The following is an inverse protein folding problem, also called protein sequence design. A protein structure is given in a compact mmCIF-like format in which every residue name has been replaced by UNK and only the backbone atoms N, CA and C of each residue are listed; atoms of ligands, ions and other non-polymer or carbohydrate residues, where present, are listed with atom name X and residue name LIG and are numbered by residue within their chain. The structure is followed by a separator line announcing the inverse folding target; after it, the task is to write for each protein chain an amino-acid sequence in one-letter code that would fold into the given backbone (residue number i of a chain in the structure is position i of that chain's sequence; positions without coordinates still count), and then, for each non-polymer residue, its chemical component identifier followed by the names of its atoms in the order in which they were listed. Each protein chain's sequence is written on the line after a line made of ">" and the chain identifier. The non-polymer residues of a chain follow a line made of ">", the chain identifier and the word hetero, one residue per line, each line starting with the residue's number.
data_IF_073823195551
#
_entry.id   IF_073823195551
#
_cell.length_a   1.000
_cell.length_b   1.000
_cell.length_c   1.000
_cell.angle_alpha   90.00
_cell.angle_beta   90.00
_cell.angle_gamma   90.00
#
_symmetry.space_group_name_H-M   'P 1'
#
loop_
_entity.id
_entity.type
_entity.pdbx_description
1 polymer ?
#
# COMPACT_ATOMS: atom_id res chain seq x y z
N UNK A 1 6.77 -29.65 -6.83
CA UNK A 1 8.12 -29.41 -5.52
C UNK A 1 7.67 -28.20 -4.96
N UNK A 2 7.11 -28.63 -3.80
CA UNK A 2 6.83 -27.93 -2.50
C UNK A 2 8.09 -27.48 -2.10
N UNK A 3 8.66 -26.12 -2.27
CA UNK A 3 9.60 -25.30 -1.11
C UNK A 3 8.87 -25.44 -0.14
N UNK A 4 9.77 -25.59 1.10
CA UNK A 4 9.49 -24.93 2.37
C UNK A 4 9.30 -23.49 2.49
N UNK A 5 8.75 -23.45 3.71
CA UNK A 5 7.52 -22.10 3.81
C UNK A 5 8.75 -21.11 4.39
N UNK A 6 9.24 -19.78 3.57
CA UNK A 6 10.33 -19.00 3.89
C UNK A 6 9.57 -17.68 4.73
N UNK A 7 9.08 -17.88 5.82
CA UNK A 7 8.78 -17.26 7.01
C UNK A 7 9.46 -15.61 7.19
N UNK A 8 10.29 -15.09 6.61
CA UNK A 8 11.09 -14.38 6.58
C UNK A 8 10.79 -13.79 5.39
N UNK A 9 10.84 -14.52 3.95
CA UNK A 9 10.04 -14.19 2.89
C UNK A 9 8.95 -13.10 2.92
N UNK A 10 8.13 -14.21 3.64
CA UNK A 10 6.59 -13.62 3.91
C UNK A 10 6.57 -12.00 4.65
N UNK A 11 7.26 -12.44 5.52
CA UNK A 11 6.99 -10.98 6.60
C UNK A 11 7.60 -9.79 6.13
N UNK A 12 8.26 -10.14 5.23
CA UNK A 12 8.86 -8.92 4.28
C UNK A 12 8.78 -8.02 3.16
N UNK A 13 7.64 -9.51 2.67
CA UNK A 13 6.63 -9.20 1.58
C UNK A 13 5.35 -8.62 1.82
N UNK A 14 5.12 -9.07 3.16
CA UNK A 14 4.04 -8.58 3.57
C UNK A 14 4.10 -7.36 4.13
N UNK A 15 5.27 -6.55 4.48
CA UNK A 15 5.57 -5.62 5.10
C UNK A 15 5.67 -4.73 3.96
N UNK A 16 6.54 -4.93 3.17
CA UNK A 16 6.74 -4.42 1.43
C UNK A 16 4.92 -3.69 1.02
N UNK A 17 4.24 -4.66 1.20
CA UNK A 17 3.19 -4.68 0.00
C UNK A 17 2.52 -3.25 1.49
N UNK A 18 2.38 -3.35 2.85
CA UNK A 18 1.52 -2.54 3.89
C UNK A 18 2.30 -0.87 2.89
N UNK A 19 3.35 -1.01 2.63
CA UNK A 19 4.00 0.28 2.46
C UNK A 19 4.02 1.01 1.03
N UNK A 20 3.50 -0.36 -0.23
CA UNK A 20 3.64 0.03 -1.18
C UNK A 20 1.74 0.30 -1.29
N UNK A 21 1.44 -0.43 -0.98
CA UNK A 21 -0.59 0.15 -0.37
C UNK A 21 -0.76 1.35 -0.19
N UNK A 22 0.09 2.05 1.17
CA UNK A 22 -0.19 2.89 1.55
C UNK A 22 0.43 4.24 0.80
N UNK A 23 1.25 3.73 0.24
CA UNK A 23 2.11 5.05 -0.91
C UNK A 23 1.27 5.13 -1.76
N UNK A 24 0.30 4.34 -2.14
CA UNK A 24 -0.20 4.90 -3.89
C UNK A 24 -1.70 5.15 -3.02
N UNK A 25 -2.09 4.39 -2.03
CA UNK A 25 -3.59 5.32 -1.61
C UNK A 25 -3.70 6.56 -1.22
N UNK A 26 -2.10 7.24 -0.58
CA UNK A 26 -1.95 8.75 -0.81
C UNK A 26 -1.85 9.41 -1.85
N UNK A 27 -1.53 8.39 -2.63
CA UNK A 27 -1.53 9.44 -4.13
C UNK A 27 -2.78 9.66 -4.89
N UNK A 28 -3.52 8.82 -4.47
CA UNK A 28 -5.23 9.01 -4.31
C UNK A 28 -5.57 10.39 -3.90
N UNK A 29 -5.36 9.99 -2.79
CA UNK A 29 -5.94 11.61 -1.29
C UNK A 29 -5.19 12.06 -2.25
N UNK A 30 -3.73 13.10 -2.37
CA UNK A 30 -3.05 13.44 -3.43
C UNK A 30 -3.86 14.14 -4.28
N UNK A 31 -4.29 13.71 -5.33
CA UNK A 31 -4.66 13.80 -6.57
C UNK A 31 -6.37 14.18 -6.13
N UNK A 32 -6.70 13.92 -5.32
CA UNK A 32 -8.21 14.68 -4.98
C UNK A 32 -8.14 15.38 -3.73
N UNK A 33 -6.97 16.11 -3.84
CA UNK A 33 -6.48 16.66 -2.44
C UNK A 33 -7.20 18.31 -2.06
N UNK A 34 -7.98 18.99 -2.76
CA UNK A 34 -9.02 19.90 -2.81
C UNK A 34 -9.57 19.46 -2.06
N UNK A 35 -10.56 17.76 -2.61
CA UNK A 35 -11.54 17.58 -2.02
C UNK A 35 -11.86 16.80 -0.85
N UNK A 36 -10.50 16.75 -0.30
CA UNK A 36 -10.29 16.12 0.66
C UNK A 36 -9.57 17.33 2.08
N UNK A 37 -9.36 18.14 1.11
CA UNK A 37 -8.41 20.04 2.12
C UNK A 37 -10.24 20.38 2.24
N UNK A 38 -11.43 20.33 1.59
CA UNK A 38 -12.80 20.62 1.66
C UNK A 38 -13.77 20.29 2.88
N UNK A 39 -13.08 18.89 2.96
CA UNK A 39 -14.23 18.22 3.39
C UNK A 39 -13.56 18.25 5.03
N UNK A 40 -12.28 18.17 5.63
CA UNK A 40 -11.49 18.28 6.50
C UNK A 40 -11.95 19.30 7.03
N UNK A 41 -11.92 20.83 6.53
CA UNK A 41 -12.14 22.02 6.72
C UNK A 41 -14.02 22.24 7.22
N UNK A 42 -14.43 21.03 6.69
CA UNK A 42 -16.42 21.30 7.02
C UNK A 42 -16.75 22.12 5.86
N UNK A 43 -16.14 22.65 4.89
CA UNK A 43 -16.77 23.44 3.94
C UNK A 43 -17.03 22.68 2.71
N UNK A 44 -18.40 22.24 3.37
CA UNK A 44 -19.23 21.56 1.95
C UNK A 44 -19.62 22.20 1.06
N UNK A 45 -19.80 23.44 0.61
CA UNK A 45 -20.18 24.31 -0.53
C UNK A 45 -18.75 24.49 -1.23
N UNK A 46 -17.80 24.00 -0.95
CA UNK A 46 -16.32 24.13 -1.67
C UNK A 46 -16.69 22.50 -2.24
N UNK A 47 -16.78 21.56 -1.29
CA UNK A 47 -16.91 19.68 -1.58
C UNK A 47 -17.73 19.70 -2.60
N UNK A 48 -19.16 20.46 -2.75
CA UNK A 48 -20.13 20.14 -3.71
C UNK A 48 -19.81 21.18 -5.17
N UNK A 49 -18.86 22.11 -5.10
CA UNK A 49 -18.71 22.65 -6.11
C UNK A 49 -17.52 21.77 -6.85
N UNK A 50 -16.80 21.28 -6.26
CA UNK A 50 -15.50 20.19 -6.57
C UNK A 50 -16.03 18.95 -7.32
N UNK A 51 -17.23 18.42 -6.85
CA UNK A 51 -17.95 17.61 -7.75
C UNK A 51 -19.38 17.02 -7.44
N UNK A 52 -19.89 16.64 -8.30
CA UNK A 52 -21.35 16.31 -8.27
C UNK A 52 -21.85 14.54 -7.42
N UNK A 53 -20.68 14.59 -6.69
CA UNK A 53 -20.75 12.68 -6.09
C UNK A 53 -21.18 12.62 -4.30
N UNK A 54 -21.81 12.38 -4.18
CA UNK A 54 -22.29 12.21 -2.63
C UNK A 54 -21.15 11.70 -2.11
N UNK A 55 -20.79 12.51 -1.10
CA UNK A 55 -19.72 12.07 0.38
C UNK A 55 -19.29 10.29 0.44
N UNK A 56 -20.59 9.55 0.69
CA UNK A 56 -20.71 8.21 1.09
C UNK A 56 -20.37 7.71 -0.65
N UNK A 57 -20.71 7.96 -1.77
CA UNK A 57 -20.50 7.77 -2.63
C UNK A 57 -18.33 7.94 -3.22
N UNK A 58 -18.17 9.00 -2.55
CA UNK A 58 -16.77 9.68 -2.83
C UNK A 58 -15.74 8.93 -1.70
N UNK A 59 -16.14 8.47 -0.56
CA UNK A 59 -15.19 7.62 0.29
C UNK A 59 -15.38 5.93 -0.39
N UNK A 60 -16.53 5.50 -1.12
CA UNK A 60 -16.56 4.15 -1.73
C UNK A 60 -15.75 4.19 -2.65
N UNK A 61 -15.95 4.67 -3.45
CA UNK A 61 -14.71 5.02 -4.53
C UNK A 61 -13.13 4.98 -4.21
N UNK A 62 -12.82 5.66 -3.19
CA UNK A 62 -11.63 5.62 -2.05
C UNK A 62 -11.32 3.95 -1.76
N UNK A 63 -12.62 3.20 -1.28
CA UNK A 63 -12.35 1.95 -0.60
C UNK A 63 -11.56 0.52 -1.93
N UNK A 64 -12.80 1.14 -3.01
CA UNK A 64 -12.77 0.27 -4.58
C UNK A 64 -10.90 0.53 -4.86
N UNK A 65 -10.85 2.05 -4.82
CA UNK A 65 -9.09 2.07 -5.15
C UNK A 65 -8.03 1.24 -4.63
N UNK A 66 -8.26 1.55 -2.63
CA UNK A 66 -7.75 0.97 -1.87
C UNK A 66 -7.35 -0.88 -2.52
N UNK A 67 -8.65 -1.49 -2.66
CA UNK A 67 -9.01 -2.91 -3.40
C UNK A 67 -8.26 -3.06 -4.23
N UNK A 68 -8.58 -2.43 -5.38
CA UNK A 68 -7.70 -2.83 -6.55
C UNK A 68 -6.55 -2.46 -6.66
N UNK A 69 -5.58 -1.62 -5.75
CA UNK A 69 -4.59 -1.49 -5.42
C UNK A 69 -3.44 -2.83 -4.84
N UNK A 70 -4.87 -3.40 -3.64
CA UNK A 70 -4.21 -4.78 -3.12
C UNK A 70 -4.16 -5.80 -3.50
N UNK A 71 -5.15 -6.00 -4.64
CA UNK A 71 -5.39 -7.21 -5.67
C UNK A 71 -4.13 -7.17 -6.66
N UNK A 72 -3.62 -6.05 -6.76
CA UNK A 72 -2.78 -5.68 -7.99
C UNK A 72 -1.44 -6.04 -7.58
N UNK A 73 -0.77 -5.76 -6.21
CA UNK A 73 0.23 -5.52 -5.43
C UNK A 73 0.29 -7.06 -4.92
N UNK A 74 -1.03 -7.64 -4.72
CA UNK A 74 -0.59 -9.09 -4.72
C UNK A 74 0.06 -10.05 -5.59
N UNK A 75 -0.99 -9.70 -6.38
CA UNK A 75 -0.70 -10.44 -8.34
C UNK A 75 0.92 -9.98 -8.69
N UNK A 76 1.19 -8.97 -8.36
CA UNK A 76 3.19 -8.31 -8.29
C UNK A 76 3.64 -9.09 -8.02
N UNK A 77 3.79 -9.90 -6.25
CA UNK A 77 4.24 -10.26 -5.64
C UNK A 77 4.37 -11.82 -5.74
N UNK A 78 3.08 -12.31 -6.38
CA UNK A 78 2.89 -13.47 -6.42
C UNK A 78 3.94 -13.84 -8.01
N UNK A 79 3.88 -12.99 -9.08
CA UNK A 79 4.53 -12.85 -10.21
C UNK A 79 6.15 -12.57 -9.59
N UNK A 80 6.53 -12.09 -8.95
CA UNK A 80 7.97 -12.16 -8.64
C UNK A 80 8.11 -13.11 -7.93
N UNK A 81 7.64 -14.11 -6.91
CA UNK A 81 7.95 -14.94 -6.49
C UNK A 81 7.71 -16.33 -7.46
N UNK A 82 7.05 -16.83 -8.37
CA UNK A 82 6.90 -17.22 -9.74
C UNK A 82 8.35 -17.22 -10.19
N UNK A 83 8.38 -15.89 -10.63
CA UNK A 83 9.81 -15.67 -11.87
C UNK A 83 11.11 -16.07 -10.94
N UNK A 84 10.91 -15.76 -9.28
CA UNK A 84 12.50 -16.10 -8.50
C UNK A 84 12.64 -17.58 -8.34
N UNK A 85 11.41 -18.02 -8.52
CA UNK A 85 11.21 -19.75 -8.07
C UNK A 85 11.16 -19.59 -6.86
N UNK A 86 10.82 -19.12 -5.73
CA UNK A 86 10.54 -18.86 -4.58
C UNK A 86 8.96 -19.61 -4.79
N UNK A 87 8.85 -20.38 -3.41
CA UNK A 87 7.94 -21.80 -3.43
C UNK A 87 6.35 -20.66 -3.64
N UNK A 88 5.55 -21.27 -4.05
CA UNK A 88 4.28 -20.84 -4.42
C UNK A 88 3.76 -20.34 -3.33
N UNK A 89 3.57 -21.37 -2.02
CA UNK A 89 2.92 -21.42 -0.82
C UNK A 89 3.23 -20.16 -0.34
N UNK A 90 4.62 -19.96 -0.43
CA UNK A 90 4.99 -18.38 0.24
C UNK A 90 4.18 -17.29 -0.83
N UNK A 91 3.56 -17.06 -1.58
CA UNK A 91 2.68 -16.37 -1.87
C UNK A 91 1.40 -16.86 -1.63
N UNK A 92 0.50 -17.36 -1.74
CA UNK A 92 -0.73 -17.83 -1.25
C UNK A 92 -0.65 -17.33 0.57
N UNK A 93 0.13 -17.64 1.39
CA UNK A 93 0.74 -17.06 2.88
C UNK A 93 0.36 -15.58 2.74
N UNK A 94 1.58 -14.78 1.94
CA UNK A 94 1.36 -13.39 1.58
C UNK A 94 -0.28 -12.92 1.09
N UNK A 95 -0.23 -13.34 0.31
CA UNK A 95 -1.96 -13.53 -0.78
C UNK A 95 -3.03 -13.07 1.08
N UNK A 96 -2.64 -14.55 1.89
CA UNK A 96 -4.05 -14.30 3.19
C UNK A 96 -3.32 -13.49 4.45
N UNK A 97 -2.46 -13.09 4.16
CA UNK A 97 -1.97 -12.32 5.51
C UNK A 97 -1.80 -11.05 4.69
N UNK A 98 -1.97 -10.61 3.43
CA UNK A 98 -1.92 -8.81 3.47
C UNK A 98 -3.69 -8.80 3.24
N UNK A 99 -4.64 -9.82 2.65
CA UNK A 99 -5.76 -9.92 3.00
C UNK A 99 -6.73 -9.77 4.56
N UNK A 100 -5.90 -10.45 5.26
CA UNK A 100 -6.05 -10.42 7.06
C UNK A 100 -5.52 -8.57 7.47
N UNK A 101 -4.77 -8.39 6.83
CA UNK A 101 -3.96 -7.31 7.30
C UNK A 101 -4.94 -5.84 6.58
N UNK A 102 -5.28 -5.98 5.52
CA UNK A 102 -6.34 -5.05 5.26
C UNK A 102 -7.77 -4.66 6.26
N UNK A 103 -7.90 -6.25 6.02
CA UNK A 103 -9.55 -6.14 7.41
C UNK A 103 -9.30 -5.33 8.35
N UNK A 104 -8.00 -5.08 9.02
CA UNK A 104 -8.17 -4.64 10.11
C UNK A 104 -8.54 -3.09 10.01
N UNK A 105 -8.44 -2.22 8.48
CA UNK A 105 -8.58 -0.79 8.50
C UNK A 105 -7.36 -0.13 8.53
N UNK A 106 -6.15 -1.27 8.68
CA UNK A 106 -4.62 -0.52 8.98
C UNK A 106 -4.53 0.78 7.57
N UNK A 107 -4.89 0.63 6.28
CA UNK A 107 -4.81 1.83 5.57
C UNK A 107 -5.82 3.07 5.94
N UNK A 108 -7.00 2.60 6.48
CA UNK A 108 -8.05 3.56 6.19
C UNK A 108 -8.24 4.48 7.38
N UNK A 109 -8.30 3.92 9.19
CA UNK A 109 -8.38 4.12 10.03
C UNK A 109 -7.08 4.06 11.38
N UNK A 110 -6.43 3.08 11.21
CA UNK A 110 -5.40 2.62 11.71
C UNK A 110 -4.33 3.16 12.54
N UNK A 111 -3.33 3.08 13.59
CA UNK A 111 -2.64 3.62 13.97
C UNK A 111 -1.08 4.11 12.99
N UNK A 112 -1.31 2.59 12.11
CA UNK A 112 -0.48 2.91 10.90
C UNK A 112 -0.83 4.46 10.20
N UNK A 113 -1.78 4.17 9.87
CA UNK A 113 -2.76 5.53 8.73
C UNK A 113 -2.36 6.62 9.42
N UNK A 114 -2.49 6.77 10.81
CA UNK A 114 -2.35 8.09 11.67
C UNK A 114 -0.95 8.78 11.56
N UNK A 115 0.29 7.93 12.31
CA UNK A 115 1.51 8.28 11.50
C UNK A 115 1.99 8.30 10.48
N UNK A 116 1.44 7.71 9.09
CA UNK A 116 1.95 8.12 7.91
C UNK A 116 1.06 9.31 7.23
N UNK A 117 -0.36 10.03 8.02
CA UNK A 117 -0.85 11.08 7.99
C UNK A 117 0.12 12.40 8.56
N UNK A 118 0.36 11.90 9.49
CA UNK A 118 1.26 12.99 10.30
C UNK A 118 2.64 13.06 9.30
N UNK A 119 3.41 12.07 9.53
CA UNK A 119 4.07 12.41 8.37
C UNK A 119 4.07 13.17 6.73
N UNK A 120 2.83 12.34 6.51
CA UNK A 120 2.60 13.51 5.36
C UNK A 120 2.21 14.98 5.32
N UNK A 121 1.92 15.31 6.44
CA UNK A 121 1.01 16.75 7.23
C UNK A 121 2.49 17.50 7.39
N UNK A 122 3.32 17.26 7.63
CA UNK A 122 5.28 17.72 7.73
C UNK A 122 5.67 18.29 6.72
N UNK A 123 5.03 17.89 5.04
CA UNK A 123 5.63 18.62 3.86
C UNK A 123 5.10 19.78 3.54
N UNK A 124 3.06 19.87 4.06
CA UNK A 124 2.41 20.91 2.89
C UNK A 124 1.16 20.78 3.95
N UNK A 125 0.66 21.72 4.35
CA UNK A 125 -0.74 22.43 5.03
C UNK A 125 -2.34 21.51 4.27
N UNK A 126 -1.78 21.52 2.74
CA UNK A 126 -2.85 20.92 1.99
C UNK A 126 -2.73 19.12 2.08
N UNK A 127 -3.86 18.58 1.86
CA UNK A 127 -3.56 17.35 1.31
C UNK A 127 -3.15 16.72 0.36
N UNK A 128 -3.10 17.58 -0.91
CA UNK A 128 -2.32 17.83 -2.07
C UNK A 128 -1.02 17.40 -2.28
N UNK A 129 -0.41 18.59 -1.95
CA UNK A 129 0.77 18.42 -1.71
C UNK A 129 1.49 17.93 -0.54
N UNK A 130 0.90 17.71 0.26
CA UNK A 130 1.16 16.87 1.36
C UNK A 130 1.40 15.36 1.54
N UNK A 131 -0.08 14.80 0.66
CA UNK A 131 0.18 13.21 0.18
C UNK A 131 1.08 12.87 -0.75
N UNK A 132 1.11 13.72 -1.87
CA UNK A 132 2.11 13.71 -2.70
C UNK A 132 3.09 13.33 -2.24
N UNK A 133 4.07 14.34 -1.45
CA UNK A 133 5.54 14.13 -1.31
C UNK A 133 5.77 13.10 -0.46
N UNK A 134 4.52 12.75 0.64
CA UNK A 134 4.63 11.30 1.84
C UNK A 134 4.22 10.20 0.93
N UNK A 135 3.14 10.38 -0.06
CA UNK A 135 2.90 9.15 -0.72
C UNK A 135 3.91 8.50 -0.94
N UNK A 136 4.84 9.33 -2.29
CA UNK A 136 5.90 9.23 -3.19
C UNK A 136 7.30 8.46 -2.25
N UNK A 137 7.55 9.02 -1.19
CA UNK A 137 8.78 8.78 -0.56
C UNK A 137 7.97 7.22 -0.10
N UNK A 138 6.93 7.34 1.02
CA UNK A 138 6.45 5.53 1.50
C UNK A 138 6.54 4.82 0.32
N UNK A 139 5.86 5.31 -1.17
CA UNK A 139 5.82 4.43 -2.06
C UNK A 139 7.51 3.79 -2.40
N UNK A 140 8.19 4.65 -2.36
CA UNK A 140 9.77 4.60 -2.36
C UNK A 140 9.92 3.47 -1.54
N UNK A 141 9.93 3.98 -0.16
CA UNK A 141 10.20 2.90 1.08
C UNK A 141 9.90 1.14 0.77
N UNK A 142 8.66 0.68 0.18
CA UNK A 142 8.06 -0.13 -0.22
C UNK A 142 8.69 -1.18 -0.76
N UNK A 143 8.89 -0.54 -2.14
CA UNK A 143 9.69 -0.57 -3.06
C UNK A 143 11.15 -1.26 -2.96
N UNK A 144 11.82 -0.14 -2.42
CA UNK A 144 13.13 -0.38 -1.46
C UNK A 144 13.08 -1.62 -0.68
N UNK A 145 12.04 -2.03 -0.02
CA UNK A 145 11.52 -2.90 1.09
C UNK A 145 11.95 -4.51 0.00
N UNK A 146 10.88 -4.42 -0.81
CA UNK A 146 10.28 -5.33 -2.01
C UNK A 146 11.97 -5.60 -2.81
N UNK A 147 12.59 -4.99 -3.11
CA UNK A 147 13.51 -5.39 -3.81
C UNK A 147 14.46 -5.66 -3.03
N UNK A 148 14.95 -5.46 -1.97
CA UNK A 148 15.79 -5.96 -1.13
C UNK A 148 15.44 -7.06 -0.67
N UNK A 149 13.89 -7.79 -0.55
CA UNK A 149 13.51 -8.78 0.17
C UNK A 149 13.82 -9.79 -1.14
N UNK A 150 13.79 -9.65 -2.41
CA UNK A 150 14.21 -10.72 -3.98
C UNK A 150 15.26 -10.62 -3.59
N UNK A 151 16.20 -9.46 -3.84
CA UNK A 151 17.77 -9.66 -3.90
C UNK A 151 18.76 -10.83 -2.99
N UNK A 152 18.25 -10.56 -1.09
CA UNK A 152 18.64 -11.45 -0.02
C UNK A 152 17.90 -12.75 -0.45
N UNK A 153 17.07 -13.10 -0.60
CA UNK A 153 16.41 -14.59 -0.92
C UNK A 153 17.05 -14.97 -2.08
N UNK A 154 17.06 -14.51 -3.53
CA UNK A 154 17.69 -15.14 -4.54
C UNK A 154 18.91 -15.73 -4.11
N UNK A 155 19.73 -14.98 -3.39
CA UNK A 155 21.26 -15.20 -3.14
C UNK A 155 21.47 -16.39 -2.12
N UNK A 156 20.20 -16.30 -1.15
CA UNK A 156 20.14 -17.39 -0.41
C UNK A 156 19.67 -18.75 -1.02
N UNK A 157 18.69 -18.91 -2.44
CA UNK A 157 18.33 -20.00 -2.73
C UNK A 157 19.54 -20.82 -4.02
N UNK A 158 20.62 -19.62 -4.39
CA UNK A 158 21.62 -19.99 -5.61
C UNK A 158 22.78 -20.86 -4.25
N UNK A 159 22.78 -20.36 -3.40
CA UNK A 159 23.52 -21.10 -2.35
C UNK A 159 23.11 -22.43 -1.90
N UNK A 160 22.32 -22.95 -1.64
CA UNK A 160 21.35 -24.48 -1.69
C UNK A 160 21.59 -24.97 -2.47
N UNK A 161 22.24 -24.78 -3.98
CA UNK A 161 21.72 -25.48 -5.12
C UNK A 161 23.45 -25.77 -5.53
N UNK A 162 24.16 -25.13 -4.68
CA UNK A 162 25.36 -25.96 -5.11
C UNK A 162 26.09 -26.52 -3.63
#
# INVERSE_FOLDING_TARGET
>A
MIKELNLKLILQECFALIFIISGIDRLYVAFNGEKFDALINENWKKFELLTNVRIGQFFANQAYWTLAILIIGILIVGLINWKNKFGIINSIVVLILTFGISATGIYSSGIINRYLNYFCGIFAKGYGIAFLIGGLIILLIGILILWKTIMMNKKHSTQHRL
#
